data_IF_615375545113
#
_entry.id   IF_615375545113
#
_cell.length_a   1.000
_cell.length_b   1.000
_cell.length_c   1.000
_cell.angle_alpha   90.00
_cell.angle_beta   90.00
_cell.angle_gamma   90.00
#
_symmetry.space_group_name_H-M   'P 1'
#
loop_
_entity.id
_entity.type
_entity.pdbx_description
1 polymer ?
#
# COMPACT_ATOMS: atom_id res chain seq x y z
N UNK A 1 9.54 31.35 -29.21
CA UNK A 1 8.41 30.21 -29.45
C UNK A 1 7.29 31.42 -28.26
N UNK A 2 5.63 31.19 -28.30
CA UNK A 2 5.28 31.93 -27.68
C UNK A 2 5.14 30.92 -26.51
N UNK A 3 4.66 31.41 -25.12
CA UNK A 3 4.14 30.68 -23.98
C UNK A 3 2.76 31.14 -23.93
N UNK A 4 2.03 29.96 -24.70
CA UNK A 4 0.44 29.47 -24.55
C UNK A 4 -0.04 29.26 -22.93
N UNK A 5 0.35 30.31 -21.94
CA UNK A 5 -0.10 30.28 -21.13
C UNK A 5 -1.65 29.49 -21.03
N UNK A 6 -1.98 27.98 -21.56
CA UNK A 6 -3.52 27.31 -21.30
C UNK A 6 -3.75 27.53 -19.91
N UNK A 7 -4.67 28.17 -19.85
CA UNK A 7 -5.28 28.25 -18.39
C UNK A 7 -6.19 26.95 -18.70
N UNK A 8 -5.75 25.79 -18.61
CA UNK A 8 -6.89 25.01 -18.09
C UNK A 8 -7.56 25.07 -16.72
N UNK A 9 -8.84 25.24 -16.71
CA UNK A 9 -9.89 25.55 -15.76
C UNK A 9 -9.37 24.19 -15.04
N UNK A 10 -8.99 24.46 -13.66
CA UNK A 10 -8.56 23.78 -13.00
C UNK A 10 -9.90 23.75 -11.93
N UNK A 11 -10.42 22.44 -11.95
CA UNK A 11 -10.30 21.03 -11.49
C UNK A 11 -10.75 20.38 -12.87
N UNK A 12 -10.04 19.50 -13.42
CA UNK A 12 -10.25 18.49 -14.38
C UNK A 12 -11.04 17.48 -13.31
N UNK A 13 -12.22 16.89 -14.48
CA UNK A 13 -13.19 15.93 -14.12
C UNK A 13 -12.60 14.95 -13.26
N UNK A 14 -11.94 14.24 -14.10
CA UNK A 14 -10.47 13.10 -13.18
C UNK A 14 -9.79 13.61 -12.47
N UNK A 15 -9.41 14.38 -11.51
CA UNK A 15 -8.91 15.40 -10.52
C UNK A 15 -9.87 15.17 -9.52
N UNK A 16 -11.29 15.66 -9.62
CA UNK A 16 -12.46 16.13 -8.96
C UNK A 16 -12.77 14.40 -8.14
N UNK A 17 -12.87 13.70 -9.29
CA UNK A 17 -13.53 12.53 -9.19
C UNK A 17 -12.14 11.43 -8.60
N UNK A 18 -11.08 11.27 -8.53
CA UNK A 18 -10.04 10.97 -7.22
C UNK A 18 -9.96 11.60 -6.20
N UNK A 19 -10.61 12.87 -5.83
CA UNK A 19 -10.37 13.88 -4.81
C UNK A 19 -11.49 13.28 -3.99
N UNK A 20 -12.76 13.01 -4.32
CA UNK A 20 -14.20 12.21 -4.46
C UNK A 20 -13.93 11.20 -3.59
N UNK A 21 -13.26 9.94 -4.44
CA UNK A 21 -13.32 9.06 -4.43
C UNK A 21 -12.40 8.80 -3.01
N UNK A 22 -11.34 9.27 -2.90
CA UNK A 22 -10.09 9.45 -1.78
C UNK A 22 -10.75 9.87 0.01
N UNK A 23 -11.46 10.84 -0.46
CA UNK A 23 -12.37 11.20 0.61
C UNK A 23 -13.38 10.19 1.16
N UNK A 24 -14.40 9.54 0.25
CA UNK A 24 -14.96 8.70 0.40
C UNK A 24 -14.62 7.35 1.27
N UNK A 25 -13.21 7.13 0.71
CA UNK A 25 -12.81 5.72 1.13
C UNK A 25 -11.63 6.38 2.69
N UNK A 26 -10.91 7.29 3.19
CA UNK A 26 -10.89 7.80 4.19
C UNK A 26 -12.22 7.93 4.98
N UNK A 27 -12.91 8.35 4.89
CA UNK A 27 -14.00 8.10 6.21
C UNK A 27 -14.86 7.06 6.29
N UNK A 28 -14.50 6.17 5.48
CA UNK A 28 -15.13 4.45 5.80
C UNK A 28 -14.03 4.07 6.45
N UNK A 29 -12.79 4.15 5.98
CA UNK A 29 -11.63 3.64 7.07
C UNK A 29 -11.84 3.90 8.27
N UNK A 30 -11.93 5.40 8.13
CA UNK A 30 -11.96 6.10 9.83
C UNK A 30 -13.16 5.61 10.36
N UNK A 31 -13.82 5.06 9.88
CA UNK A 31 -15.36 4.48 10.41
C UNK A 31 -14.97 3.30 11.05
N UNK A 32 -14.95 2.28 10.07
CA UNK A 32 -14.74 1.01 10.52
C UNK A 32 -13.30 1.05 11.44
N UNK A 33 -12.49 1.70 11.59
CA UNK A 33 -11.38 1.67 12.52
C UNK A 33 -11.74 1.44 13.77
N UNK A 34 -12.73 2.54 14.31
CA UNK A 34 -13.66 3.20 15.01
C UNK A 34 -14.17 2.02 15.54
N UNK A 35 -15.41 1.57 14.80
CA UNK A 35 -15.97 0.20 15.21
C UNK A 35 -15.61 -0.65 15.53
N UNK A 36 -14.00 -1.01 14.55
CA UNK A 36 -13.12 -2.54 15.09
C UNK A 36 -12.36 -2.39 16.58
N UNK A 37 -12.24 -0.54 17.08
CA UNK A 37 -11.81 -0.44 18.34
C UNK A 37 -12.92 -0.79 19.17
N UNK A 38 -13.74 -0.51 19.39
CA UNK A 38 -14.35 -0.04 20.09
C UNK A 38 -14.48 -0.94 21.76
N UNK A 39 -14.71 -0.75 22.61
CA UNK A 39 -14.41 -1.51 23.71
C UNK A 39 -13.62 -2.80 23.52
N UNK A 40 -12.49 -2.34 22.93
CA UNK A 40 -11.18 -3.09 22.93
C UNK A 40 -9.95 -3.02 24.35
N UNK A 41 -10.23 -4.01 25.21
CA UNK A 41 -8.73 -3.82 25.52
C UNK A 41 -7.07 -3.78 25.17
N UNK A 42 -6.96 -3.18 24.88
CA UNK A 42 -5.54 -3.03 24.22
C UNK A 42 -4.22 -3.73 24.72
N UNK A 43 -4.45 -4.47 26.24
CA UNK A 43 -3.46 -4.76 26.84
C UNK A 43 -3.44 -6.31 26.23
N UNK A 44 -4.63 -6.60 26.16
CA UNK A 44 -4.45 -8.09 25.66
C UNK A 44 -4.78 -8.65 24.02
N UNK A 45 -4.60 -7.68 23.29
CA UNK A 45 -4.45 -8.00 21.65
C UNK A 45 -3.37 -9.08 21.78
N UNK A 46 -4.05 -9.67 20.53
CA UNK A 46 -3.15 -10.67 19.76
C UNK A 46 -2.25 -10.31 18.74
N UNK A 47 -0.81 -11.02 18.38
CA UNK A 47 -0.36 -10.04 17.38
C UNK A 47 -1.42 -9.57 16.02
N UNK A 48 -1.87 -10.74 15.92
CA UNK A 48 -2.70 -10.48 14.56
C UNK A 48 -3.70 -9.39 14.75
N UNK A 49 -4.29 -9.03 15.77
CA UNK A 49 -5.49 -8.27 15.64
C UNK A 49 -4.24 -6.84 15.57
N UNK A 50 -3.34 -6.55 16.24
CA UNK A 50 -2.56 -5.01 16.36
C UNK A 50 -2.19 -5.01 14.79
N UNK A 51 -1.40 -6.39 14.05
CA UNK A 51 -1.21 -6.35 12.14
C UNK A 51 -2.80 -5.37 11.65
N UNK A 52 -4.03 -6.00 12.08
CA UNK A 52 -5.07 -5.71 11.36
C UNK A 52 -5.07 -4.31 12.03
N UNK A 53 -5.05 -3.65 12.95
CA UNK A 53 -4.94 -2.50 13.55
C UNK A 53 -4.15 -1.23 12.81
N UNK A 54 -2.90 -1.65 12.54
CA UNK A 54 -1.75 -1.23 11.66
C UNK A 54 -2.33 -0.89 9.69
N UNK A 55 -2.81 -2.19 10.14
CA UNK A 55 -2.88 -1.99 8.48
C UNK A 55 -4.41 -0.70 8.07
N UNK A 56 -4.92 -1.24 9.06
CA UNK A 56 -6.41 0.37 8.56
C UNK A 56 -5.42 1.82 9.11
N UNK A 57 -5.03 2.30 9.48
CA UNK A 57 -4.36 3.05 9.80
C UNK A 57 -2.98 3.23 8.81
N UNK A 58 -2.33 2.44 8.25
CA UNK A 58 -1.57 2.44 7.18
C UNK A 58 -2.31 2.96 5.79
N UNK A 59 -3.27 2.23 5.16
CA UNK A 59 -4.33 2.26 4.71
C UNK A 59 -5.14 3.61 4.38
N UNK A 60 -5.37 4.25 5.45
CA UNK A 60 -5.67 5.70 5.53
C UNK A 60 -4.85 6.31 5.59
N UNK A 61 -3.80 6.35 5.93
CA UNK A 61 -2.78 7.17 5.56
C UNK A 61 -1.99 7.46 3.91
N UNK A 62 -2.58 6.36 3.31
CA UNK A 62 -2.37 6.35 1.74
C UNK A 62 -3.16 6.69 1.06
N UNK A 63 -5.10 7.29 1.71
CA UNK A 63 -5.80 7.96 1.09
C UNK A 63 -5.71 9.20 1.11
N UNK A 64 -5.14 9.69 2.45
CA UNK A 64 -4.90 11.16 2.76
C UNK A 64 -3.61 11.40 1.71
N UNK A 65 -3.14 10.80 1.70
CA UNK A 65 -1.53 11.33 1.36
C UNK A 65 -1.77 11.39 0.05
N UNK A 66 -2.52 10.42 -0.87
CA UNK A 66 -2.91 10.12 -2.05
C UNK A 66 -3.35 11.73 -2.65
N UNK A 67 -4.40 12.12 -2.06
CA UNK A 67 -5.50 12.99 -2.24
C UNK A 67 -4.79 14.54 -1.95
N UNK A 68 -4.00 14.47 -0.70
CA UNK A 68 -2.91 16.01 -0.88
C UNK A 68 -1.74 16.07 -1.63
N UNK A 69 -1.40 14.77 -2.03
CA UNK A 69 -0.49 15.02 -3.70
C UNK A 69 -1.02 15.25 -5.02
N UNK A 70 -2.31 14.55 -5.02
CA UNK A 70 -3.06 15.38 -6.13
C UNK A 70 -3.47 16.89 -6.29
N UNK A 71 -3.71 17.28 -5.13
CA UNK A 71 -4.11 18.58 -5.12
C UNK A 71 -2.57 19.47 -4.98
N UNK A 72 -1.53 19.12 -4.92
CA UNK A 72 -0.04 19.84 -4.34
C UNK A 72 0.97 19.43 -6.22
N UNK A 73 0.13 19.00 -7.05
CA UNK A 73 0.59 18.23 -8.43
C UNK A 73 0.73 19.27 -9.32
N UNK A 74 0.56 20.74 -8.53
CA UNK A 74 0.21 22.03 -9.93
C UNK A 74 1.43 22.01 -11.05
N UNK A 75 2.18 21.58 -11.45
CA UNK A 75 3.23 22.15 -12.43
C UNK A 75 4.28 21.97 -11.55
N UNK A 76 4.73 21.34 -10.50
CA UNK A 76 6.03 21.06 -9.56
C UNK A 76 6.22 19.88 -9.54
N UNK A 77 7.56 19.64 -10.16
CA UNK A 77 8.48 18.46 -10.38
C UNK A 77 8.55 17.74 -9.13
N UNK A 78 8.77 18.92 -7.97
CA UNK A 78 9.35 17.78 -6.69
C UNK A 78 7.44 17.16 -5.85
N UNK A 79 6.78 18.07 -6.33
CA UNK A 79 5.59 17.49 -5.98
C UNK A 79 5.53 16.39 -6.59
N UNK A 80 5.64 16.05 -8.04
CA UNK A 80 5.52 14.84 -8.85
C UNK A 80 6.23 13.87 -8.32
N UNK A 81 7.40 13.82 -8.33
CA UNK A 81 8.11 13.18 -7.59
C UNK A 81 7.98 12.29 -6.43
N UNK A 82 7.80 13.37 -5.34
CA UNK A 82 7.39 13.05 -4.08
C UNK A 82 6.09 12.02 -4.45
N UNK A 83 4.96 12.41 -5.12
CA UNK A 83 3.84 11.74 -5.28
C UNK A 83 4.27 10.45 -5.27
N UNK A 84 4.77 10.27 -6.54
CA UNK A 84 5.06 8.03 -6.58
C UNK A 84 6.22 7.80 -5.65
N UNK A 85 6.86 8.29 -5.14
CA UNK A 85 8.18 7.69 -4.09
C UNK A 85 6.39 7.32 -2.78
N UNK A 86 5.98 8.35 -2.45
CA UNK A 86 5.34 8.46 -0.89
C UNK A 86 3.98 7.30 -1.36
N UNK A 87 3.24 7.57 -2.80
CA UNK A 87 2.70 6.09 -2.76
C UNK A 87 3.19 4.79 -2.59
N UNK A 88 4.25 4.61 -3.26
CA UNK A 88 4.92 3.18 -3.46
C UNK A 88 5.69 2.46 -2.19
N UNK A 89 5.84 3.33 -1.21
CA UNK A 89 6.23 3.34 0.11
C UNK A 89 5.20 3.37 1.15
N UNK A 90 4.38 3.68 0.98
CA UNK A 90 2.92 3.38 1.67
C UNK A 90 2.35 2.02 0.80
N UNK A 91 2.29 1.79 -0.27
CA UNK A 91 1.83 0.74 -0.89
C UNK A 91 2.42 -0.48 -0.51
N UNK A 92 4.08 -0.61 -0.76
CA UNK A 92 5.07 -1.43 -0.03
C UNK A 92 4.91 -1.86 1.61
N UNK A 93 4.89 -0.82 2.61
CA UNK A 93 4.62 -0.99 3.71
C UNK A 93 2.92 -1.95 4.34
N UNK A 94 2.20 -0.96 3.51
CA UNK A 94 0.44 -2.10 3.25
C UNK A 94 0.35 -3.42 3.10
N UNK A 95 1.49 -3.85 2.10
CA UNK A 95 1.58 -5.07 1.47
C UNK A 95 2.50 -5.63 2.35
N UNK A 96 3.36 -5.46 2.82
CA UNK A 96 4.29 -6.25 3.90
C UNK A 96 3.39 -6.87 5.10
N UNK A 97 2.97 -5.24 5.70
CA UNK A 97 1.51 -5.83 7.08
C UNK A 97 0.59 -7.02 6.37
N UNK A 98 -0.04 -6.65 5.20
CA UNK A 98 -0.56 -8.31 5.16
C UNK A 98 -0.29 -9.41 4.81
N UNK A 99 1.11 -9.62 4.63
CA UNK A 99 1.76 -10.99 4.45
C UNK A 99 2.13 -10.91 5.76
N UNK A 100 2.26 -10.49 6.79
CA UNK A 100 2.89 -10.76 8.07
C UNK A 100 1.68 -11.28 8.94
N UNK A 101 0.43 -10.55 8.30
CA UNK A 101 -0.65 -11.11 9.03
C UNK A 101 -1.44 -12.34 8.66
N UNK A 102 -1.31 -12.44 7.31
CA UNK A 102 -1.33 -14.01 6.65
C UNK A 102 -0.50 -15.04 6.92
N UNK A 103 0.88 -14.72 7.11
CA UNK A 103 1.59 -16.11 7.62
C UNK A 103 1.35 -16.00 9.19
N UNK A 104 1.10 -14.96 10.10
CA UNK A 104 0.47 -15.17 11.44
C UNK A 104 -0.85 -15.99 11.44
N UNK A 105 -1.66 -16.20 10.54
CA UNK A 105 -2.91 -16.70 9.99
C UNK A 105 -2.13 -18.11 9.53
N UNK A 106 -1.49 -18.36 9.16
CA UNK A 106 -1.00 -20.01 8.59
C UNK A 106 -0.40 -20.72 9.75
N UNK A 107 0.04 -19.81 11.06
CA UNK A 107 0.66 -19.96 11.66
C UNK A 107 0.03 -21.02 13.03
N UNK A 108 -1.81 -19.63 13.16
CA UNK A 108 -2.39 -19.83 14.22
C UNK A 108 -2.96 -21.35 13.77
N UNK A 109 -3.29 -21.85 12.74
CA UNK A 109 -4.29 -22.68 11.90
C UNK A 109 -3.13 -23.90 11.70
N UNK A 110 -2.29 -23.79 11.60
CA UNK A 110 -0.90 -25.00 11.36
C UNK A 110 -0.68 -25.50 12.81
N UNK A 111 -0.82 -24.71 13.94
CA UNK A 111 0.03 -25.07 15.02
C UNK A 111 -0.44 -26.13 15.97
N UNK A 112 0.80 -26.98 15.76
CA UNK A 112 1.22 -28.28 16.77
C UNK A 112 2.48 -27.44 18.17
N UNK A 113 1.13 -27.28 19.08
CA UNK A 113 1.56 -26.76 20.17
C UNK A 113 3.07 -26.26 20.18
N UNK A 114 4.56 -25.54 19.52
CA UNK A 114 5.50 -25.08 19.23
C UNK A 114 5.35 -23.84 19.76
N UNK A 115 7.03 -23.22 19.94
CA UNK A 115 6.98 -21.45 19.82
C UNK A 115 7.12 -21.28 18.77
N UNK A 116 7.33 -19.95 18.12
CA UNK A 116 7.10 -18.97 16.99
C UNK A 116 7.97 -19.27 16.76
N UNK A 117 9.38 -18.99 17.48
CA UNK A 117 10.66 -18.91 16.41
C UNK A 117 11.39 -20.14 16.53
N UNK A 118 10.87 -21.47 17.14
CA UNK A 118 11.68 -22.52 16.96
C UNK A 118 11.09 -23.30 15.74
N UNK A 119 9.84 -23.15 15.60
CA UNK A 119 9.45 -23.70 14.00
C UNK A 119 9.96 -23.09 13.28
N UNK A 120 10.66 -24.38 12.02
CA UNK A 120 11.10 -24.43 11.01
C UNK A 120 10.19 -23.67 9.74
N UNK A 121 8.94 -24.15 9.97
CA UNK A 121 8.05 -23.64 8.67
C UNK A 121 7.54 -22.13 9.18
N UNK A 122 7.85 -21.51 10.59
CA UNK A 122 7.44 -20.14 10.57
C UNK A 122 8.62 -19.14 9.77
N UNK A 123 9.97 -19.78 10.26
CA UNK A 123 11.00 -18.84 9.34
C UNK A 123 11.04 -19.20 7.90
N UNK A 124 10.64 -20.28 7.32
CA UNK A 124 10.42 -20.46 5.95
C UNK A 124 9.23 -19.67 5.58
N UNK A 125 7.84 -19.23 5.95
CA UNK A 125 7.22 -18.42 5.51
C UNK A 125 7.60 -16.94 5.92
N UNK A 126 8.48 -16.48 6.73
CA UNK A 126 8.95 -15.26 7.13
C UNK A 126 10.37 -14.89 5.99
N UNK A 127 11.02 -16.20 5.80
CA UNK A 127 12.04 -15.86 4.62
C UNK A 127 11.23 -15.70 3.14
N UNK A 128 9.73 -15.98 2.93
CA UNK A 128 8.93 -15.28 1.90
C UNK A 128 8.59 -13.76 2.07
N UNK A 129 9.06 -13.28 2.65
CA UNK A 129 9.16 -12.13 2.90
C UNK A 129 10.28 -10.69 2.40
N UNK A 130 11.43 -11.84 2.03
CA UNK A 130 12.80 -11.39 1.23
C UNK A 130 12.52 -10.96 0.34
N UNK A 131 11.90 -11.47 -0.90
CA UNK A 131 11.92 -11.29 -2.31
C UNK A 131 10.87 -9.73 -2.40
N UNK A 132 9.82 -9.70 -1.52
CA UNK A 132 9.24 -8.50 -1.34
C UNK A 132 10.32 -7.18 -1.34
N UNK A 133 10.89 -7.15 -0.54
CA UNK A 133 12.56 -6.07 -0.35
C UNK A 133 13.03 -6.13 -1.65
N UNK A 134 13.62 -7.15 -2.55
CA UNK A 134 13.96 -7.10 -3.54
C UNK A 134 12.92 -5.85 -4.78
N UNK A 135 11.68 -6.73 -4.93
CA UNK A 135 10.63 -6.02 -5.60
C UNK A 135 10.39 -4.33 -5.28
N UNK A 136 10.47 -4.27 -4.10
CA UNK A 136 10.41 -2.81 -3.57
C UNK A 136 11.26 -1.66 -3.84
N UNK A 137 13.11 -2.32 -3.93
CA UNK A 137 13.59 -1.69 -4.37
C UNK A 137 13.65 -1.24 -6.22
N UNK A 138 13.48 -2.79 -6.77
CA UNK A 138 12.63 -2.51 -8.00
C UNK A 138 11.83 -1.38 -8.63
N UNK A 139 10.47 -1.17 -7.88
CA UNK A 139 9.52 0.14 -8.05
C UNK A 139 10.49 0.94 -7.75
N UNK A 140 11.71 1.45 -6.74
CA UNK A 140 12.01 2.46 -6.70
C UNK A 140 13.03 3.30 -7.81
N UNK A 141 13.73 2.17 -8.27
CA UNK A 141 15.05 2.19 -9.32
C UNK A 141 13.86 2.88 -10.90
N UNK A 142 12.57 1.72 -11.12
CA UNK A 142 11.84 2.14 -11.98
C UNK A 142 10.59 3.14 -11.83
N UNK A 143 10.60 3.35 -11.26
CA UNK A 143 9.58 4.88 -10.97
C UNK A 143 10.00 5.56 -12.45
N UNK A 144 8.57 6.21 -12.72
CA UNK A 144 8.46 7.41 -13.69
C UNK A 144 7.85 8.73 -13.33
N UNK A 145 7.89 9.76 -13.10
CA UNK A 145 7.87 10.75 -12.95
C UNK A 145 7.94 11.96 -14.05
N UNK A 146 7.27 12.38 -15.22
CA UNK A 146 7.11 13.43 -15.97
C UNK A 146 5.69 14.45 -16.15
N UNK A 147 6.29 15.84 -16.53
CA UNK A 147 5.57 17.08 -16.77
C UNK A 147 5.23 17.03 -18.14
N UNK A 148 4.20 17.42 -18.10
CA UNK A 148 3.65 17.13 -19.73
C UNK A 148 3.45 18.88 -19.75
N UNK A 149 3.73 19.63 -21.13
CA UNK A 149 3.83 20.87 -21.61
C UNK A 149 2.57 21.50 -20.89
N UNK A 150 1.28 20.61 -20.67
CA UNK A 150 0.71 21.81 -19.94
C UNK A 150 0.29 21.87 -18.34
N UNK A 151 1.54 21.09 -18.00
CA UNK A 151 1.27 22.02 -16.38
C UNK A 151 1.12 20.23 -15.83
N UNK A 152 0.48 19.05 -16.46
CA UNK A 152 0.15 18.25 -15.76
C UNK A 152 1.53 17.02 -15.76
N UNK A 153 0.97 16.58 -14.37
CA UNK A 153 2.18 15.72 -14.06
C UNK A 153 1.74 14.00 -13.93
N UNK A 154 2.26 13.48 -14.90
CA UNK A 154 1.89 11.92 -15.28
C UNK A 154 3.37 10.87 -14.44
N UNK A 155 2.09 10.37 -13.69
CA UNK A 155 3.23 9.01 -12.39
C UNK A 155 2.90 7.92 -12.82
N UNK A 156 3.92 7.08 -12.75
CA UNK A 156 3.73 4.96 -12.79
C UNK A 156 4.74 4.82 -12.66
N UNK A 157 4.51 3.89 -12.87
CA UNK A 157 6.21 2.55 -12.51
C UNK A 157 6.42 1.72 -14.36
N UNK A 158 7.56 2.13 -14.41
CA UNK A 158 7.77 0.99 -15.74
C UNK A 158 7.00 -0.65 -15.51
N UNK A 159 6.82 -1.24 -16.38
CA UNK A 159 6.24 -2.59 -16.66
C UNK A 159 7.72 -3.71 -16.00
N UNK A 160 8.23 -3.08 -16.17
CA UNK A 160 9.95 -3.65 -15.74
C UNK A 160 9.85 -4.45 -14.05
N UNK A 161 9.14 -3.17 -13.41
CA UNK A 161 8.63 -3.19 -11.75
C UNK A 161 7.17 -3.68 -11.60
N UNK A 162 6.38 -3.84 -12.36
CA UNK A 162 5.14 -3.71 -12.08
C UNK A 162 4.94 -5.21 -12.33
N UNK A 163 5.25 -5.81 -13.41
CA UNK A 163 5.06 -6.96 -13.59
C UNK A 163 5.50 -8.03 -12.58
N UNK A 164 6.98 -8.02 -12.21
CA UNK A 164 7.45 -9.30 -11.06
C UNK A 164 6.32 -8.44 -10.02
N UNK A 165 5.73 -7.66 -9.81
CA UNK A 165 4.94 -7.42 -8.13
C UNK A 165 3.74 -7.89 -8.24
N UNK A 166 2.79 -7.82 -9.44
CA UNK A 166 1.60 -8.26 -9.34
C UNK A 166 2.23 -10.06 -9.91
N UNK A 167 3.01 -10.30 -10.11
CA UNK A 167 3.01 -12.21 -10.20
C UNK A 167 3.25 -12.45 -9.05
N UNK A 168 3.99 -11.46 -8.16
CA UNK A 168 4.79 -11.92 -6.51
C UNK A 168 3.52 -12.24 -5.87
N UNK A 169 2.70 -11.09 -5.83
CA UNK A 169 1.48 -10.68 -5.32
C UNK A 169 0.69 -12.39 -5.47
N UNK A 170 0.44 -12.37 -6.56
CA UNK A 170 -0.65 -13.38 -7.06
C UNK A 170 -0.17 -15.08 -6.42
N UNK A 171 1.03 -15.10 -6.37
CA UNK A 171 1.47 -16.24 -5.81
C UNK A 171 1.08 -16.68 -4.91
N UNK A 172 2.02 -15.56 -3.97
CA UNK A 172 2.27 -15.42 -2.30
C UNK A 172 0.77 -15.76 -2.39
N UNK A 173 -0.36 -14.56 -2.57
CA UNK A 173 -1.69 -14.98 -2.19
C UNK A 173 -2.31 -16.24 -2.17
N UNK A 174 -1.78 -17.01 -3.13
CA UNK A 174 -2.52 -18.52 -3.59
C UNK A 174 -2.05 -19.43 -2.81
N UNK A 175 -0.29 -19.40 -2.50
CA UNK A 175 0.34 -19.90 -1.15
C UNK A 175 -0.77 -19.96 0.06
N UNK A 176 -0.32 -18.69 0.42
CA UNK A 176 -0.94 -18.79 1.27
C UNK A 176 -2.22 -19.26 1.69
N UNK A 177 -3.31 -18.86 0.82
CA UNK A 177 -4.57 -18.91 0.81
C UNK A 177 -4.69 -20.78 1.05
N UNK A 178 -4.04 -21.29 0.27
CA UNK A 178 -4.06 -22.82 -0.30
C UNK A 178 -3.40 -23.25 1.36
N UNK A 179 -2.30 -22.96 2.13
CA UNK A 179 -2.03 -23.31 3.47
C UNK A 179 -3.15 -22.93 4.67
N UNK A 180 -4.07 -22.03 4.70
CA UNK A 180 -4.82 -21.77 5.60
C UNK A 180 -6.04 -22.50 5.55
N UNK A 181 -6.63 -23.25 4.20
CA UNK A 181 -7.71 -24.12 3.84
C UNK A 181 -7.44 -25.93 4.20
N UNK A 182 -6.30 -25.78 4.85
CA UNK A 182 -6.06 -27.49 5.48
C UNK A 182 -5.67 -27.15 6.78
#
# INVERSE_FOLDING_TARGET
MPITIISSTQPDGGELAAKLVSLFSSTVLSVLYGVKTYNVQFKYLSYSRWLILLLYILSWAFTVMSMLLVTTNNGNFTSCLLSVLVCDILYCATKIVIYAWLIEKIYVVSATRQSRWSNKSYRFNLGLLLPYIAIFVLMIIYHRAYIEPNGYCIIGIAPAGTVPLIIYDFVSVVYCFTKIRF
#
